data_IF_033824345894
#
_entry.id   IF_033824345894
#
_cell.length_a   1.000
_cell.length_b   1.000
_cell.length_c   1.000
_cell.angle_alpha   90.00
_cell.angle_beta   90.00
_cell.angle_gamma   90.00
#
_symmetry.space_group_name_H-M   'P 1'
#
loop_
_entity.id
_entity.type
_entity.pdbx_description
1 polymer ?
#
# COMPACT_ATOMS: atom_id res chain seq x y z
N UNK A 1 14.79 -11.86 -10.91
CA UNK A 1 13.91 -10.94 -9.46
C UNK A 1 13.87 -11.15 -8.20
N UNK A 2 14.60 -10.61 -7.75
CA UNK A 2 14.45 -10.87 -6.12
C UNK A 2 13.30 -10.69 -4.81
N UNK A 3 13.19 -9.27 -5.49
CA UNK A 3 11.71 -9.24 -4.96
C UNK A 3 10.35 -8.32 -6.26
N UNK A 4 9.31 -8.47 -6.26
CA UNK A 4 8.26 -8.00 -6.95
C UNK A 4 7.38 -7.51 -6.15
N UNK A 5 7.43 -6.26 -6.03
CA UNK A 5 5.85 -5.31 -5.35
C UNK A 5 4.98 -5.00 -6.49
N UNK A 6 3.54 -5.51 -5.87
CA UNK A 6 2.76 -4.61 -6.81
C UNK A 6 1.90 -3.33 -6.07
N UNK A 7 1.57 -2.09 -6.75
CA UNK A 7 1.20 -1.27 -5.74
C UNK A 7 -0.16 -0.88 -6.36
N UNK A 8 -1.41 -1.06 -5.27
CA UNK A 8 -2.92 -0.76 -5.79
C UNK A 8 -3.61 0.00 -4.52
N UNK A 9 -3.96 1.42 -5.59
CA UNK A 9 -4.65 2.45 -4.92
C UNK A 9 -6.50 2.42 -5.38
N UNK A 10 -7.22 1.94 -4.30
CA UNK A 10 -8.52 1.63 -4.80
C UNK A 10 -9.08 3.20 -5.12
N UNK A 11 -8.65 4.14 -4.20
CA UNK A 11 -8.98 5.76 -4.26
C UNK A 11 -8.93 6.52 -6.08
N UNK A 12 -7.92 5.45 -6.91
CA UNK A 12 -7.20 5.84 -8.12
C UNK A 12 -8.86 5.41 -9.53
N UNK A 13 -8.62 4.17 -8.86
CA UNK A 13 -10.18 3.65 -9.83
C UNK A 13 -11.40 4.11 -9.33
N UNK A 14 -11.66 4.47 -8.02
CA UNK A 14 -12.90 4.16 -7.50
C UNK A 14 -12.77 5.70 -6.51
N UNK A 15 -13.31 6.96 -6.81
CA UNK A 15 -13.17 8.08 -6.33
C UNK A 15 -13.97 8.39 -4.97
N UNK A 16 -15.26 7.77 -4.67
CA UNK A 16 -16.28 7.01 -4.11
C UNK A 16 -15.25 6.05 -2.50
N UNK A 17 -14.83 5.47 -3.05
CA UNK A 17 -14.12 4.36 -2.51
C UNK A 17 -14.06 5.18 -0.72
N UNK A 18 -14.67 4.40 0.21
CA UNK A 18 -14.54 4.70 2.04
C UNK A 18 -12.82 4.19 2.31
N UNK A 19 -11.67 3.64 1.32
CA UNK A 19 -10.28 3.78 2.01
C UNK A 19 -9.52 4.69 1.24
N UNK A 20 -10.13 5.94 1.25
CA UNK A 20 -9.22 7.15 1.01
C UNK A 20 -7.69 7.16 1.32
N UNK A 21 -6.87 7.71 0.48
CA UNK A 21 -5.35 7.54 1.22
C UNK A 21 -4.91 6.21 1.54
N UNK A 22 -5.46 5.31 0.98
CA UNK A 22 -5.27 3.82 1.51
C UNK A 22 -3.93 2.91 0.22
N UNK A 23 -2.45 3.04 0.26
CA UNK A 23 -2.38 2.03 -0.82
C UNK A 23 -2.31 0.97 -0.11
N UNK A 24 -2.36 -0.25 -0.85
CA UNK A 24 -2.20 -2.03 -0.52
C UNK A 24 -1.10 -1.95 -1.14
N UNK A 25 0.21 -2.95 -0.66
CA UNK A 25 1.58 -3.07 -1.20
C UNK A 25 2.03 -4.48 -1.00
N UNK A 26 1.40 -5.08 -2.22
CA UNK A 26 1.56 -6.70 -2.32
C UNK A 26 3.28 -7.11 -3.09
N UNK A 27 3.54 -7.82 -1.82
CA UNK A 27 4.76 -8.76 -1.97
C UNK A 27 4.75 -9.95 -2.87
N UNK A 28 4.08 -9.77 -4.19
CA UNK A 28 4.29 -10.48 -5.40
C UNK A 28 5.07 -12.16 -5.21
N UNK A 29 6.23 -11.92 -5.08
CA UNK A 29 7.64 -12.22 -5.17
C UNK A 29 8.59 -12.07 -4.26
N UNK A 30 9.23 -12.76 -3.79
CA UNK A 30 10.59 -12.66 -2.68
C UNK A 30 10.97 -13.71 -2.41
N UNK A 31 12.59 -14.08 -2.77
CA UNK A 31 13.22 -15.48 -2.52
C UNK A 31 13.90 -15.65 -1.11
N UNK A 32 13.51 -14.47 -0.68
CA UNK A 32 14.12 -14.63 0.75
C UNK A 32 13.02 -14.74 1.68
N UNK A 33 11.83 -14.46 1.86
CA UNK A 33 11.41 -14.09 3.20
C UNK A 33 9.73 -14.46 2.06
N UNK A 34 8.77 -14.37 3.29
CA UNK A 34 7.68 -14.41 3.34
C UNK A 34 6.90 -13.52 1.82
N UNK A 35 6.24 -13.88 1.36
CA UNK A 35 5.64 -12.95 0.13
C UNK A 35 3.94 -12.63 1.31
N UNK A 36 3.07 -11.28 1.16
CA UNK A 36 2.12 -11.07 1.44
C UNK A 36 1.81 -9.53 1.48
N UNK A 37 0.19 -8.81 2.15
CA UNK A 37 -0.12 -7.65 1.62
C UNK A 37 -0.22 -6.87 2.73
N UNK A 38 0.44 -5.58 2.72
CA UNK A 38 0.45 -4.58 3.54
C UNK A 38 -0.59 -3.39 3.22
N UNK A 39 -0.91 -2.46 4.23
CA UNK A 39 -1.78 -1.16 3.87
C UNK A 39 -1.04 -0.08 4.61
N UNK A 40 -0.86 0.74 3.80
CA UNK A 40 -0.15 2.52 4.14
C UNK A 40 -0.96 2.77 3.93
N UNK A 41 -0.95 4.50 4.40
CA UNK A 41 -1.37 5.74 4.24
C UNK A 41 -0.38 6.05 3.45
N UNK A 42 -0.88 6.51 2.16
CA UNK A 42 -0.26 6.87 0.89
C UNK A 42 -0.65 8.56 0.41
N UNK A 43 0.08 9.25 0.42
CA UNK A 43 -0.20 10.67 -0.11
C UNK A 43 0.51 11.09 -1.26
N UNK A 44 -0.64 11.52 -2.65
CA UNK A 44 0.14 11.35 -3.41
C UNK A 44 0.86 12.95 -4.06
N UNK A 45 0.21 13.77 -3.54
CA UNK A 45 0.75 15.47 -3.46
C UNK A 45 2.34 15.61 -3.02
N UNK A 46 2.61 14.72 -1.94
CA UNK A 46 4.15 14.57 -1.41
C UNK A 46 5.03 13.13 -2.15
N UNK A 47 3.98 12.00 -2.78
CA UNK A 47 4.91 10.96 -2.58
C UNK A 47 5.13 10.46 -1.30
N UNK A 48 4.41 10.46 -0.19
CA UNK A 48 5.13 9.78 1.33
C UNK A 48 3.98 9.17 1.68
N UNK A 49 5.03 8.22 1.94
CA UNK A 49 4.10 6.62 2.78
C UNK A 49 4.36 6.93 4.21
N UNK A 50 3.49 6.57 4.93
CA UNK A 50 3.40 6.46 6.54
C UNK A 50 2.45 5.33 6.94
N UNK A 51 2.66 4.51 7.85
CA UNK A 51 2.33 3.64 8.98
C UNK A 51 0.55 4.12 9.28
N UNK A 52 0.32 2.71 8.46
CA UNK A 52 -1.73 2.86 8.74
C UNK A 52 -1.53 2.48 10.60
N UNK A 53 -0.42 2.22 11.36
CA UNK A 53 -0.85 1.83 12.43
C UNK A 53 -0.78 3.01 13.46
N UNK A 54 -0.45 4.33 13.30
CA UNK A 54 0.56 5.34 13.31
C UNK A 54 -1.35 6.32 13.94
N UNK A 55 -2.18 5.67 13.17
CA UNK A 55 -3.52 6.84 13.37
C UNK A 55 -4.54 5.81 13.88
N UNK A 56 -4.43 4.55 14.98
CA UNK A 56 -5.25 3.90 16.05
C UNK A 56 -5.02 4.74 17.51
N UNK A 57 -4.12 5.64 17.55
CA UNK A 57 -4.17 6.59 18.85
C UNK A 57 -4.66 7.48 19.07
#
# INVERSE_FOLDING_TARGET
MDLCLLLYQDEYYNSDTPKKEIMEVAVAKNRNSPTGVCKVLFNPSLGQFRNLIAHDS
#
